data_IF_835065765320
#
_entry.id   IF_835065765320
#
_cell.length_a   1.000
_cell.length_b   1.000
_cell.length_c   1.000
_cell.angle_alpha   90.00
_cell.angle_beta   90.00
_cell.angle_gamma   90.00
#
_symmetry.space_group_name_H-M   'P 1'
#
loop_
_entity.id
_entity.type
_entity.pdbx_description
1 polymer ?
#
# COMPACT_ATOMS: atom_id res chain seq x y z
N UNK A 1 -4.59 7.30 -8.10
CA UNK A 1 -3.81 7.34 -6.41
C UNK A 1 -5.17 6.61 -5.19
N UNK A 2 -4.50 6.13 -4.29
CA UNK A 2 -5.43 5.43 -3.73
C UNK A 2 -4.59 6.25 -1.93
N UNK A 3 -5.56 6.38 -1.56
CA UNK A 3 -5.84 6.82 -0.04
C UNK A 3 -6.65 5.54 0.70
N UNK A 4 -5.80 4.74 1.85
CA UNK A 4 -6.10 3.70 2.63
C UNK A 4 -6.40 4.28 3.61
N UNK A 5 -7.81 4.19 4.43
CA UNK A 5 -7.99 4.52 5.59
C UNK A 5 -8.69 3.12 6.34
N UNK A 6 -7.48 3.07 7.66
CA UNK A 6 -7.94 1.90 8.07
C UNK A 6 -9.20 1.55 9.30
N UNK A 7 -9.77 0.61 9.11
CA UNK A 7 -11.18 -0.03 9.84
C UNK A 7 -10.86 -0.65 11.28
N UNK A 8 -11.64 -1.02 11.85
CA UNK A 8 -11.94 -2.03 12.72
C UNK A 8 -11.50 -3.75 12.16
N UNK A 9 -11.97 -4.06 11.01
CA UNK A 9 -12.17 -5.15 10.24
C UNK A 9 -11.26 -4.29 8.58
N UNK A 10 -9.87 -4.62 8.54
CA UNK A 10 -9.22 -4.14 6.68
C UNK A 10 -9.31 -2.57 6.79
N UNK A 11 -9.41 -2.58 5.38
CA UNK A 11 -9.05 -1.15 5.48
C UNK A 11 -10.23 -0.17 4.26
N UNK A 12 -10.66 0.65 4.16
CA UNK A 12 -11.63 1.58 3.02
C UNK A 12 -10.23 1.72 2.12
N UNK A 13 -10.27 1.78 0.35
CA UNK A 13 -9.74 2.04 0.07
C UNK A 13 -10.71 3.09 -1.13
N UNK A 14 -10.20 4.42 -1.30
CA UNK A 14 -10.21 5.19 -2.16
C UNK A 14 -9.32 5.71 -2.79
N UNK A 15 -9.90 4.88 -4.41
CA UNK A 15 -9.71 4.87 -6.05
C UNK A 15 -9.69 5.93 -6.37
N UNK A 16 -8.57 6.66 -7.23
CA UNK A 16 -9.18 8.11 -7.77
C UNK A 16 -8.27 7.36 -9.15
N UNK A 17 -8.68 6.99 -10.60
CA UNK A 17 -8.00 6.64 -11.63
C UNK A 17 -7.37 8.00 -11.87
N UNK A 18 -5.61 7.94 -12.39
CA UNK A 18 -5.01 9.29 -13.02
C UNK A 18 -4.90 8.90 -14.27
N UNK A 19 -4.99 9.96 -15.57
CA UNK A 19 -4.10 9.76 -16.69
C UNK A 19 -2.72 9.88 -16.10
N UNK A 20 -1.67 9.49 -17.01
CA UNK A 20 -0.34 9.83 -17.25
C UNK A 20 0.26 11.29 -16.75
N UNK A 21 -0.63 12.45 -17.60
CA UNK A 21 -0.19 13.67 -17.26
C UNK A 21 -0.59 14.08 -15.81
N UNK A 22 -1.91 13.69 -15.66
CA UNK A 22 -1.51 14.00 -14.17
C UNK A 22 -0.84 13.63 -13.00
N UNK A 23 -0.71 12.05 -13.18
CA UNK A 23 0.31 11.40 -12.27
C UNK A 23 1.42 12.02 -12.11
N UNK A 24 2.08 12.35 -13.41
CA UNK A 24 3.08 13.14 -14.01
C UNK A 24 3.11 14.28 -13.41
N UNK A 25 2.22 15.58 -13.09
CA UNK A 25 2.13 16.69 -13.03
C UNK A 25 1.50 16.69 -11.36
N UNK A 26 1.34 15.52 -10.59
CA UNK A 26 1.67 15.75 -9.25
C UNK A 26 2.33 14.84 -8.82
N UNK A 27 3.24 14.38 -9.05
CA UNK A 27 4.69 13.88 -8.61
C UNK A 27 5.93 15.19 -9.36
N UNK A 28 5.38 15.99 -10.23
CA UNK A 28 6.28 16.84 -10.84
C UNK A 28 6.39 18.09 -8.88
N UNK A 29 4.82 18.47 -8.67
CA UNK A 29 4.93 19.36 -7.95
C UNK A 29 5.19 18.93 -6.70
N UNK A 30 5.57 17.98 -6.28
CA UNK A 30 5.71 17.17 -4.94
C UNK A 30 4.73 17.60 -4.06
N UNK A 31 3.90 17.98 -4.14
CA UNK A 31 2.43 18.67 -3.43
C UNK A 31 1.44 17.58 -3.65
N UNK A 32 0.17 17.55 -3.06
CA UNK A 32 -0.92 17.07 -3.28
C UNK A 32 -1.92 18.37 -3.41
N UNK A 33 -2.32 18.25 -4.90
CA UNK A 33 -2.97 19.76 -5.18
C UNK A 33 -4.18 19.24 -6.06
N UNK A 34 -5.16 20.05 -6.16
CA UNK A 34 -5.95 20.17 -6.81
C UNK A 34 -5.89 21.61 -8.17
N UNK A 35 -6.56 20.73 -9.18
CA UNK A 35 -6.38 21.86 -10.46
C UNK A 35 -6.56 20.72 -11.69
N UNK A 36 -5.45 20.23 -12.30
CA UNK A 36 -5.39 19.15 -13.58
C UNK A 36 -6.17 17.52 -13.14
N UNK A 37 -6.29 17.42 -11.79
CA UNK A 37 -7.03 16.38 -11.16
C UNK A 37 -8.15 16.77 -10.11
N UNK A 38 -9.11 16.05 -10.27
CA UNK A 38 -10.19 16.13 -8.99
C UNK A 38 -9.68 15.27 -7.84
N UNK A 39 -9.30 15.88 -6.99
CA UNK A 39 -9.63 15.72 -6.11
C UNK A 39 -9.74 15.59 -4.32
N UNK A 40 -10.84 16.12 -4.92
CA UNK A 40 -12.14 16.63 -3.87
C UNK A 40 -12.11 15.64 -2.86
N UNK A 41 -13.14 14.25 -3.45
CA UNK A 41 -13.00 13.84 -2.50
C UNK A 41 -12.14 12.93 -1.28
N UNK A 42 -10.65 13.33 -1.85
CA UNK A 42 -9.57 13.05 -0.97
C UNK A 42 -9.36 13.60 -0.01
N UNK A 43 -9.69 14.98 -0.75
CA UNK A 43 -9.41 16.41 0.00
C UNK A 43 -10.20 16.13 1.09
N UNK A 44 -11.78 16.14 1.06
CA UNK A 44 -12.61 16.10 2.05
C UNK A 44 -12.48 14.68 2.97
N UNK A 45 -11.78 13.49 2.45
CA UNK A 45 -11.97 12.86 3.42
C UNK A 45 -10.41 13.18 4.44
N UNK A 46 -9.61 13.66 4.21
CA UNK A 46 -8.29 14.42 4.69
C UNK A 46 -8.29 15.25 5.58
N UNK A 47 -9.32 16.28 5.43
CA UNK A 47 -10.27 17.70 6.36
C UNK A 47 -10.89 16.72 7.33
N UNK A 48 -11.93 16.10 7.15
CA UNK A 48 -12.36 15.33 7.74
C UNK A 48 -11.70 15.11 9.35
N UNK A 49 -10.26 14.29 9.09
CA UNK A 49 -9.83 13.78 9.88
C UNK A 49 -8.49 14.68 10.52
N UNK A 50 -8.49 16.19 10.62
CA UNK A 50 -7.66 17.13 10.96
C UNK A 50 -6.55 17.02 10.09
N UNK A 51 -6.29 16.44 9.28
CA UNK A 51 -5.15 16.51 8.28
C UNK A 51 -4.65 17.87 7.27
N UNK A 52 -3.53 18.13 7.68
CA UNK A 52 -3.31 19.53 6.43
C UNK A 52 -2.87 19.07 5.08
N UNK A 53 -3.67 19.18 4.16
CA UNK A 53 -3.24 19.03 2.71
C UNK A 53 -2.03 19.33 2.94
N UNK A 54 -2.03 20.56 3.08
CA UNK A 54 -0.25 21.66 2.48
C UNK A 54 0.93 20.80 3.00
N UNK A 55 0.93 19.70 4.27
CA UNK A 55 1.76 19.19 4.83
C UNK A 55 2.25 17.80 4.08
N UNK A 56 1.19 17.48 3.14
CA UNK A 56 1.29 16.20 2.07
C UNK A 56 2.08 16.52 1.00
N UNK A 57 3.48 15.70 1.09
CA UNK A 57 4.35 15.93 0.21
C UNK A 57 4.86 14.23 -0.55
N UNK A 58 5.51 14.42 -1.72
CA UNK A 58 6.25 13.08 -2.14
C UNK A 58 7.45 12.92 -1.37
N UNK A 59 7.39 11.33 -0.34
CA UNK A 59 8.70 11.44 0.73
C UNK A 59 9.52 10.62 -0.18
N UNK A 60 9.16 9.74 -0.96
CA UNK A 60 10.12 8.80 -2.31
C UNK A 60 9.23 7.78 -2.30
N UNK A 61 10.00 6.57 -3.86
CA UNK A 61 9.34 6.01 -4.01
C UNK A 61 9.63 4.20 -3.94
N UNK A 62 8.79 3.30 -3.80
CA UNK A 62 8.79 1.60 -3.71
C UNK A 62 8.42 0.80 -5.19
N UNK A 63 9.33 0.52 -5.41
CA UNK A 63 8.90 -0.44 -6.57
C UNK A 63 8.94 -2.28 -6.72
N UNK A 64 7.50 -2.51 -6.92
CA UNK A 64 6.82 -3.97 -6.57
C UNK A 64 7.20 -4.61 -7.65
N UNK A 65 7.97 -5.65 -7.89
CA UNK A 65 7.67 -6.60 -8.72
C UNK A 65 6.56 -7.77 -8.51
N UNK A 66 5.42 -7.71 -8.59
CA UNK A 66 4.33 -8.63 -7.96
C UNK A 66 3.81 -9.68 -9.48
N UNK A 67 3.74 -11.30 -8.48
CA UNK A 67 3.29 -12.27 -9.07
C UNK A 67 1.99 -13.03 -8.44
N UNK A 68 0.93 -12.70 -9.07
CA UNK A 68 -0.11 -13.10 -9.16
C UNK A 68 -1.15 -14.16 -9.08
N UNK A 69 -1.32 -15.30 -8.56
CA UNK A 69 -1.98 -16.31 -8.81
C UNK A 69 -3.66 -16.40 -8.03
N UNK A 70 -4.72 -16.70 -8.28
CA UNK A 70 -5.56 -17.24 -8.24
C UNK A 70 -5.70 -18.80 -7.44
N UNK A 71 -5.80 -18.75 -5.97
CA UNK A 71 -5.96 -19.93 -5.92
C UNK A 71 -7.04 -20.22 -4.74
N UNK A 72 -7.77 -21.38 -4.78
CA UNK A 72 -8.74 -21.68 -4.27
C UNK A 72 -8.97 -21.20 -2.86
N UNK A 73 -8.30 -20.42 -2.03
CA UNK A 73 -8.23 -19.74 -0.37
C UNK A 73 -8.46 -18.11 -0.91
N UNK A 74 -8.53 -18.11 -2.03
CA UNK A 74 -8.00 -16.19 -2.32
C UNK A 74 -6.97 -16.58 -3.70
N UNK A 75 -6.84 -14.65 -3.88
CA UNK A 75 -6.01 -14.23 -4.68
C UNK A 75 -4.32 -14.12 -3.93
N UNK A 76 -3.16 -14.76 -4.26
CA UNK A 76 -2.48 -14.93 -3.49
C UNK A 76 -1.25 -13.88 -4.57
N UNK A 77 -0.77 -13.40 -3.73
CA UNK A 77 0.22 -12.59 -4.28
C UNK A 77 1.64 -12.46 -3.87
N UNK A 78 2.94 -12.87 -4.44
CA UNK A 78 4.24 -12.65 -3.89
C UNK A 78 4.70 -11.60 -4.57
N UNK A 79 5.63 -10.78 -3.74
CA UNK A 79 6.09 -9.54 -3.97
C UNK A 79 7.30 -9.34 -3.86
N UNK A 80 8.24 -8.99 -4.94
CA UNK A 80 9.96 -8.46 -4.85
C UNK A 80 9.80 -6.69 -4.34
N UNK A 81 9.90 -6.22 -3.47
CA UNK A 81 9.85 -5.00 -3.31
C UNK A 81 11.51 -4.75 -2.94
N UNK A 82 11.59 -3.26 -3.96
CA UNK A 82 12.73 -3.04 -3.79
C UNK A 82 13.10 -0.96 -3.42
N UNK A 83 13.42 -0.96 -2.82
CA UNK A 83 13.23 0.65 -2.09
C UNK A 83 14.80 0.87 -1.44
N UNK A 84 15.02 2.11 -1.40
CA UNK A 84 16.07 2.80 -1.07
C UNK A 84 17.64 1.86 -0.62
N UNK A 85 17.49 1.02 -1.61
CA UNK A 85 18.98 0.36 -1.52
C UNK A 85 18.94 -1.13 -0.74
N UNK A 86 17.35 -1.37 -0.12
CA UNK A 86 16.46 -2.50 0.15
C UNK A 86 16.07 -3.32 -0.34
N UNK A 87 16.11 -4.71 -0.99
CA UNK A 87 15.15 -5.34 -1.57
C UNK A 87 14.70 -6.33 -0.58
N UNK A 88 13.18 -6.43 0.06
CA UNK A 88 12.17 -7.21 0.87
C UNK A 88 11.56 -7.91 -0.08
N UNK A 89 10.81 -9.77 0.74
CA UNK A 89 9.72 -10.19 -0.41
C UNK A 89 9.38 -10.62 0.82
N UNK A 90 7.41 -10.48 0.12
CA UNK A 90 6.00 -10.43 0.81
C UNK A 90 4.98 -11.41 -0.07
N UNK A 91 4.90 -12.27 0.70
CA UNK A 91 3.52 -13.07 0.19
C UNK A 91 2.20 -12.72 0.79
N UNK A 92 1.01 -12.14 0.49
CA UNK A 92 -0.13 -11.72 0.62
C UNK A 92 -1.05 -12.43 0.04
N UNK A 93 -2.69 -12.92 0.84
CA UNK A 93 -3.35 -13.31 0.31
C UNK A 93 -4.49 -12.31 0.54
N UNK A 94 -5.25 -12.23 -0.47
CA UNK A 94 -6.86 -11.38 -0.93
C UNK A 94 -7.70 -12.02 -0.42
N UNK A 95 -8.47 -11.86 0.57
CA UNK A 95 -9.58 -12.69 0.69
C UNK A 95 -10.78 -11.87 1.50
N UNK A 96 -12.45 -12.71 0.53
CA UNK A 96 -13.81 -11.99 0.99
C UNK A 96 -13.55 -12.09 2.49
N UNK A 97 -13.59 -13.22 3.62
CA UNK A 97 -13.79 -13.45 4.88
C UNK A 97 -12.26 -13.13 5.59
N UNK A 98 -12.40 -12.84 6.56
CA UNK A 98 -11.38 -11.95 7.34
C UNK A 98 -10.37 -13.80 8.35
N UNK A 99 -12.06 -14.10 8.90
CA UNK A 99 -11.49 -15.21 9.59
C UNK A 99 -10.83 -16.63 9.26
N UNK A 100 -11.65 -17.00 8.44
CA UNK A 100 -11.67 -18.41 7.00
C UNK A 100 -10.42 -18.04 7.07
N UNK A 101 -10.21 -16.45 5.60
CA UNK A 101 -9.03 -16.44 4.70
C UNK A 101 -7.89 -16.42 5.98
N UNK A 102 -7.62 -15.97 7.01
CA UNK A 102 -7.07 -16.07 8.17
C UNK A 102 -6.42 -17.54 8.27
N UNK A 103 -6.85 -18.73 8.77
CA UNK A 103 -6.86 -19.89 8.55
C UNK A 103 -6.52 -20.59 7.42
N UNK A 104 -7.31 -20.36 6.60
CA UNK A 104 -6.95 -21.10 4.78
C UNK A 104 -5.23 -19.99 4.64
N UNK A 105 -4.38 -19.29 5.26
CA UNK A 105 -3.24 -18.61 5.07
C UNK A 105 -2.33 -19.36 5.83
N UNK A 106 -2.87 -19.88 7.06
CA UNK A 106 -1.70 -20.60 7.93
C UNK A 106 -1.47 -22.12 7.75
N UNK A 107 -2.57 -22.65 7.10
CA UNK A 107 -2.74 -23.90 6.59
C UNK A 107 -1.91 -23.91 4.64
N UNK A 108 -1.76 -22.83 4.04
CA UNK A 108 -1.15 -22.92 3.15
C UNK A 108 0.45 -22.70 3.69
N UNK A 109 0.40 -21.64 4.50
CA UNK A 109 2.55 -21.76 4.45
C UNK A 109 2.30 -22.86 5.17
N UNK A 110 2.23 -23.41 6.29
CA UNK A 110 2.85 -25.30 6.57
C UNK A 110 3.25 -26.18 5.84
N UNK A 111 1.47 -26.17 4.87
CA UNK A 111 1.80 -27.28 3.61
C UNK A 111 3.30 -26.69 2.62
N UNK A 112 3.45 -25.79 2.47
CA UNK A 112 4.71 -25.16 1.59
C UNK A 112 5.47 -25.00 2.34
N UNK A 113 5.63 -25.19 3.47
CA UNK A 113 6.87 -25.47 4.43
C UNK A 113 7.21 -23.41 4.40
N UNK A 114 6.54 -22.47 4.66
CA UNK A 114 6.50 -21.09 4.23
C UNK A 114 6.81 -20.55 5.92
N UNK A 115 7.89 -20.44 6.46
CA UNK A 115 7.51 -19.71 8.37
C UNK A 115 6.34 -18.91 8.12
N UNK A 116 5.75 -18.47 8.71
CA UNK A 116 4.95 -17.36 9.43
C UNK A 116 6.14 -16.26 10.03
N UNK A 117 5.83 -14.72 9.04
CA UNK A 117 6.77 -13.70 10.04
C UNK A 117 5.76 -12.65 9.38
N UNK A 118 5.64 -12.12 10.91
CA UNK A 118 5.04 -10.92 10.38
C UNK A 118 5.16 -9.85 9.67
N UNK A 119 4.76 -9.14 8.53
CA UNK A 119 5.26 -8.20 8.08
C UNK A 119 4.47 -6.67 8.14
N UNK A 120 4.91 -5.75 8.62
CA UNK A 120 4.58 -4.32 8.27
C UNK A 120 4.32 -3.83 7.89
N UNK A 121 3.52 -2.93 7.10
CA UNK A 121 2.91 -2.60 5.65
C UNK A 121 4.26 -1.62 4.98
N UNK A 122 4.40 -2.31 3.50
CA UNK A 122 5.34 -1.97 3.04
C UNK A 122 5.18 -0.19 2.90
N UNK A 123 4.70 0.74 3.27
CA UNK A 123 4.88 1.91 3.23
C UNK A 123 5.21 2.39 4.95
N UNK A 124 5.47 1.73 5.75
CA UNK A 124 5.84 1.41 7.40
C UNK A 124 7.31 0.65 7.17
N UNK A 125 7.48 -0.25 6.24
CA UNK A 125 8.96 -0.14 5.84
C UNK A 125 9.95 0.42 5.05
N UNK A 126 9.21 0.99 4.34
CA UNK A 126 9.64 2.07 3.63
C UNK A 126 10.54 3.54 4.41
N UNK A 127 9.28 3.91 5.20
CA UNK A 127 9.23 5.40 6.67
C UNK A 127 10.58 4.46 7.53
N UNK A 128 10.05 3.16 8.17
CA UNK A 128 11.14 2.64 8.74
C UNK A 128 12.72 2.41 8.14
N UNK A 129 13.28 2.53 7.11
CA UNK A 129 14.60 2.61 6.09
C UNK A 129 14.86 4.38 5.94
N UNK A 130 13.91 4.71 5.86
CA UNK A 130 14.37 5.70 5.18
C UNK A 130 14.81 6.75 6.54
N UNK A 131 14.29 7.02 7.79
CA UNK A 131 14.50 7.23 9.00
C UNK A 131 15.61 6.58 9.45
N UNK A 132 16.39 5.83 9.40
CA UNK A 132 17.46 5.20 9.50
C UNK A 132 18.52 5.80 8.62
N UNK A 133 18.07 6.30 7.16
CA UNK A 133 19.24 6.65 6.73
C UNK A 133 19.26 8.34 6.61
N UNK A 134 18.87 9.21 7.23
CA UNK A 134 18.58 10.39 8.13
C UNK A 134 19.65 10.47 9.47
N UNK A 135 20.01 9.24 9.77
CA UNK A 135 20.98 9.82 11.36
C UNK A 135 22.49 9.61 10.87
#
# INVERSE_FOLDING_TARGET
>A
MTLKVPQEIGNIEYNISLSLDEAQFLLGEKDLTCGKTDLSEIFDLLIERDIDVSEITVIGSLTTIRYEQKLPIGLCALDKNDYLGHTDFELELEVEENTQGKRDFFDFLEKNQVEYRFSKSKVVRFLDCLRHLKK
#
